data_IF_181534882416
#
_entry.id   IF_181534882416
#
_cell.length_a   1.000
_cell.length_b   1.000
_cell.length_c   1.000
_cell.angle_alpha   90.00
_cell.angle_beta   90.00
_cell.angle_gamma   90.00
#
_symmetry.space_group_name_H-M   'P 1'
#
loop_
_entity.id
_entity.type
_entity.pdbx_description
1 polymer ?
#
# COMPACT_ATOMS: atom_id res chain seq x y z
N UNK A 1 -1.03 49.83 -22.90
CA UNK A 1 -0.43 47.97 -23.45
C UNK A 1 0.61 48.03 -22.45
N UNK A 2 1.66 48.71 -22.12
CA UNK A 2 2.63 48.50 -21.11
C UNK A 2 2.86 47.64 -19.91
N UNK A 3 1.61 49.03 -19.32
CA UNK A 3 1.45 47.68 -17.69
C UNK A 3 0.86 46.23 -17.83
N UNK A 4 0.47 46.44 -19.01
CA UNK A 4 -0.44 44.95 -18.75
C UNK A 4 0.71 44.23 -19.44
N UNK A 5 1.79 44.21 -19.53
CA UNK A 5 2.69 42.99 -20.39
C UNK A 5 3.29 42.93 -18.77
N UNK A 6 4.20 44.02 -17.93
CA UNK A 6 4.56 44.05 -17.02
C UNK A 6 3.57 42.91 -15.73
N UNK A 7 2.39 42.83 -15.98
CA UNK A 7 1.15 41.99 -15.08
C UNK A 7 1.65 40.15 -15.20
N UNK A 8 1.10 40.04 -16.72
CA UNK A 8 1.45 39.09 -17.31
C UNK A 8 3.08 38.25 -16.99
N UNK A 9 4.60 38.96 -17.08
CA UNK A 9 5.46 38.35 -16.79
C UNK A 9 5.86 38.70 -15.45
N UNK A 10 5.26 39.16 -14.45
CA UNK A 10 5.37 38.61 -12.83
C UNK A 10 4.31 37.65 -12.97
N UNK A 11 3.39 37.29 -13.39
CA UNK A 11 2.54 36.21 -13.73
C UNK A 11 3.38 34.69 -13.65
N UNK A 12 3.88 35.01 -14.60
CA UNK A 12 4.93 33.56 -14.96
C UNK A 12 5.98 33.48 -14.12
N UNK A 13 6.54 34.72 -13.11
CA UNK A 13 7.47 33.86 -12.15
C UNK A 13 6.54 33.40 -10.47
N UNK A 14 5.49 33.50 -10.40
CA UNK A 14 5.05 33.29 -9.72
C UNK A 14 4.22 31.55 -9.90
N UNK A 15 4.35 31.29 -11.04
CA UNK A 15 3.93 29.63 -11.23
C UNK A 15 5.17 29.37 -11.53
N UNK A 16 6.73 29.58 -11.66
CA UNK A 16 7.86 29.50 -11.90
C UNK A 16 8.04 28.27 -10.36
N UNK A 17 7.89 28.83 -9.14
CA UNK A 17 8.04 27.88 -7.93
C UNK A 17 6.95 27.17 -7.31
N UNK A 18 6.57 26.64 -8.14
CA UNK A 18 4.96 25.44 -7.80
C UNK A 18 6.00 24.14 -7.14
N UNK A 19 6.43 23.37 -6.39
CA UNK A 19 6.82 22.18 -6.36
C UNK A 19 8.14 21.73 -6.90
N UNK A 20 9.05 22.04 -6.39
CA UNK A 20 10.38 21.24 -6.76
C UNK A 20 10.32 19.83 -5.99
N UNK A 21 10.07 19.67 -4.70
CA UNK A 21 10.11 18.08 -3.88
C UNK A 21 8.57 17.69 -3.75
N UNK A 22 8.33 16.48 -3.99
CA UNK A 22 7.21 16.42 -3.42
C UNK A 22 7.37 14.35 -3.29
N UNK A 23 6.47 14.05 -2.60
CA UNK A 23 6.18 12.39 -2.72
C UNK A 23 5.84 11.78 -3.77
N UNK A 24 5.78 10.73 -4.11
CA UNK A 24 5.19 9.56 -4.93
C UNK A 24 5.10 8.47 -4.36
N UNK A 25 3.70 7.89 -3.90
CA UNK A 25 3.42 6.41 -2.76
C UNK A 25 3.05 5.52 -4.13
N UNK A 26 3.82 4.40 -4.53
CA UNK A 26 3.15 3.06 -5.88
C UNK A 26 2.68 2.07 -4.78
N UNK A 27 1.33 1.98 -5.19
CA UNK A 27 0.63 1.03 -4.44
C UNK A 27 1.29 -0.40 -5.08
N UNK A 28 1.34 -1.67 -4.28
CA UNK A 28 1.18 -2.61 -5.27
C UNK A 28 -0.02 -3.54 -4.79
N UNK A 29 -1.26 -3.09 -5.58
CA UNK A 29 -2.39 -3.50 -5.08
C UNK A 29 -3.04 -4.71 -6.10
N UNK A 30 -2.09 -5.35 -7.04
CA UNK A 30 -2.50 -6.01 -7.85
C UNK A 30 -1.08 -6.79 -8.52
N UNK A 31 -1.76 -8.15 -8.61
CA UNK A 31 -1.07 -9.35 -9.29
C UNK A 31 -1.76 -10.16 -10.47
N UNK A 32 -0.74 -10.17 -11.50
CA UNK A 32 -1.40 -11.20 -12.23
C UNK A 32 -0.42 -12.65 -12.57
N UNK A 33 -1.49 -13.84 -12.93
CA UNK A 33 -1.05 -14.92 -12.48
C UNK A 33 -1.36 -15.45 -14.10
N UNK A 34 0.07 -16.67 -14.29
CA UNK A 34 -0.26 -17.64 -15.61
C UNK A 34 -0.27 -19.02 -14.81
N UNK A 35 -1.13 -19.95 -15.53
CA UNK A 35 -1.17 -20.63 -14.51
C UNK A 35 -1.76 -22.10 -15.15
N UNK A 36 -1.87 -22.90 -14.56
CA UNK A 36 -2.73 -23.93 -15.26
C UNK A 36 -3.55 -24.71 -14.70
N UNK A 37 -5.15 -24.92 -14.78
CA UNK A 37 -6.01 -26.10 -14.07
C UNK A 37 -5.73 -27.45 -14.86
N UNK A 38 -5.26 -28.38 -14.02
CA UNK A 38 -4.35 -29.65 -14.80
C UNK A 38 -3.57 -29.21 -16.21
N UNK A 39 -4.22 -29.26 -17.16
CA UNK A 39 -3.98 -29.36 -18.80
C UNK A 39 -4.65 -27.93 -19.16
N UNK A 40 -5.33 -27.15 -18.67
CA UNK A 40 -6.42 -26.12 -19.23
C UNK A 40 -5.15 -24.86 -18.70
N UNK A 41 -4.87 -23.96 -19.51
CA UNK A 41 -4.38 -23.09 -19.45
C UNK A 41 -5.36 -21.73 -18.98
N UNK A 42 -4.86 -20.65 -17.68
CA UNK A 42 -5.36 -19.72 -17.62
C UNK A 42 -4.48 -18.91 -16.79
N UNK A 43 -5.11 -17.42 -17.20
CA UNK A 43 -4.31 -16.13 -16.72
C UNK A 43 -5.42 -16.21 -15.42
N UNK A 44 -4.90 -14.84 -14.18
CA UNK A 44 -5.73 -14.93 -13.02
C UNK A 44 -5.01 -13.56 -12.82
N UNK A 45 -5.69 -12.17 -12.55
CA UNK A 45 -5.96 -11.15 -12.01
C UNK A 45 -6.45 -10.78 -10.70
N UNK A 46 -5.66 -10.65 -9.51
CA UNK A 46 -6.15 -10.21 -7.96
C UNK A 46 -5.65 -9.05 -7.86
N UNK A 47 -6.82 -8.27 -7.36
CA UNK A 47 -6.78 -6.90 -6.74
C UNK A 47 -6.70 -6.83 -5.29
N UNK A 48 -6.22 -6.44 -4.52
CA UNK A 48 -6.34 -5.53 -2.84
C UNK A 48 -7.45 -4.54 -2.71
N UNK A 49 -8.67 -4.36 -2.47
CA UNK A 49 -9.68 -3.72 -1.94
C UNK A 49 -9.88 -2.92 -0.86
N UNK A 50 -8.84 -3.74 -0.02
CA UNK A 50 -9.39 -2.89 1.45
C UNK A 50 -9.50 -4.10 2.26
N UNK A 51 -10.38 -4.30 3.07
CA UNK A 51 -11.09 -4.67 4.75
C UNK A 51 -12.56 -4.80 4.60
N UNK A 52 -12.58 -6.05 5.11
CA UNK A 52 -14.30 -6.79 5.66
C UNK A 52 -13.67 -7.08 7.03
N UNK A 53 -14.52 -6.07 7.62
CA UNK A 53 -13.97 -6.21 9.66
C UNK A 53 -12.52 -6.07 9.45
N UNK A 54 -12.23 -7.53 10.09
CA UNK A 54 -10.94 -7.59 10.10
C UNK A 54 -9.90 -8.42 9.11
N UNK A 55 -10.85 -8.94 7.86
CA UNK A 55 -9.96 -9.63 6.63
C UNK A 55 -9.80 -8.92 5.55
N UNK A 56 -8.39 -8.93 4.87
CA UNK A 56 -8.22 -8.46 3.93
C UNK A 56 -8.81 -8.62 2.85
N UNK A 57 -9.80 -8.10 1.84
CA UNK A 57 -10.54 -8.34 0.93
C UNK A 57 -9.91 -8.28 -0.72
N UNK A 58 -10.09 -9.17 -1.07
CA UNK A 58 -9.89 -9.29 -3.01
C UNK A 58 -10.46 -9.51 -3.74
N UNK A 59 -10.33 -9.02 -5.13
CA UNK A 59 -11.12 -9.08 -6.24
C UNK A 59 -10.70 -9.32 -7.33
N UNK A 60 -10.78 -9.35 -8.78
CA UNK A 60 -10.42 -9.94 -10.01
C UNK A 60 -11.55 -10.58 -10.81
N UNK A 61 -10.36 -10.96 -11.47
CA UNK A 61 -10.91 -12.10 -12.46
C UNK A 61 -9.95 -13.35 -12.86
N UNK A 62 -10.65 -14.25 -13.56
CA UNK A 62 -9.87 -15.76 -13.71
C UNK A 62 -10.48 -15.50 -15.56
N UNK A 63 -9.18 -16.16 -16.12
CA UNK A 63 -9.80 -16.56 -17.45
C UNK A 63 -9.09 -17.54 -17.87
N UNK A 64 -9.68 -18.79 -18.42
CA UNK A 64 -8.66 -19.82 -19.97
C UNK A 64 -8.42 -18.96 -21.06
N UNK A 65 -7.37 -19.26 -20.93
CA UNK A 65 -6.25 -18.40 -22.07
C UNK A 65 -6.93 -18.30 -23.46
N UNK A 66 -7.86 -19.85 -23.72
CA UNK A 66 -8.52 -19.73 -25.34
C UNK A 66 -9.60 -18.89 -24.75
N UNK A 67 -10.20 -18.15 -23.61
CA UNK A 67 -11.58 -18.21 -23.72
C UNK A 67 -10.99 -16.72 -23.74
N UNK A 68 -12.06 -15.40 -24.23
CA UNK A 68 -12.40 -14.66 -24.20
C UNK A 68 -13.16 -13.81 -23.15
N UNK A 69 -13.69 -14.74 -22.00
CA UNK A 69 -14.37 -14.36 -20.85
C UNK A 69 -13.62 -14.71 -19.83
N UNK A 70 -13.76 -13.96 -19.43
CA UNK A 70 -13.37 -13.20 -17.72
C UNK A 70 -14.45 -13.99 -16.41
N UNK A 71 -14.20 -14.50 -15.55
CA UNK A 71 -14.75 -14.87 -14.70
C UNK A 71 -14.40 -14.04 -13.81
N UNK A 72 -15.37 -13.45 -12.99
CA UNK A 72 -15.04 -12.66 -11.30
C UNK A 72 -14.79 -13.59 -10.67
N UNK A 73 -13.43 -13.26 -9.65
CA UNK A 73 -13.68 -13.66 -8.33
C UNK A 73 -13.70 -12.66 -7.11
N UNK A 74 -13.62 -13.39 -6.19
CA UNK A 74 -13.36 -12.87 -4.53
C UNK A 74 -12.99 -13.47 -3.70
N UNK A 75 -12.23 -13.08 -2.64
CA UNK A 75 -11.91 -13.98 -1.80
C UNK A 75 -11.09 -12.83 -0.17
N UNK A 76 -11.54 -13.45 0.79
CA UNK A 76 -11.19 -12.87 2.13
C UNK A 76 -10.09 -13.45 2.67
N UNK A 77 -9.03 -12.73 3.40
CA UNK A 77 -7.61 -13.50 4.33
C UNK A 77 -7.95 -13.25 5.38
N UNK A 78 -7.66 -14.40 5.85
CA UNK A 78 -8.11 -14.59 7.20
C UNK A 78 -7.07 -13.89 8.14
N UNK A 79 -6.61 -13.29 9.36
CA UNK A 79 -6.06 -12.44 9.99
C UNK A 79 -5.55 -14.09 10.60
N UNK A 80 -5.83 -14.79 10.68
CA UNK A 80 -5.33 -15.85 11.46
C UNK A 80 -5.43 -17.25 10.12
N UNK A 81 -4.40 -17.24 8.79
CA UNK A 81 -4.29 -18.11 8.18
C UNK A 81 -3.98 -19.28 8.39
N UNK A 82 -3.12 -19.59 9.34
CA UNK A 82 -3.04 -21.39 9.97
C UNK A 82 -4.09 -21.74 10.51
N UNK A 83 -4.84 -21.31 10.65
CA UNK A 83 -6.36 -22.19 11.06
C UNK A 83 -7.22 -22.76 10.00
N UNK A 84 -6.84 -22.22 8.65
CA UNK A 84 -8.18 -21.75 7.88
C UNK A 84 -7.16 -22.40 6.55
N UNK A 85 -8.22 -22.75 5.63
CA UNK A 85 -7.74 -23.05 4.11
C UNK A 85 -7.92 -22.33 3.14
N UNK A 86 -7.05 -21.97 2.58
CA UNK A 86 -7.02 -20.14 1.51
C UNK A 86 -7.87 -20.92 0.77
N UNK A 87 -8.98 -19.73 -0.04
CA UNK A 87 -10.11 -20.36 -0.75
C UNK A 87 -10.01 -18.18 -2.02
N UNK A 88 -9.98 -19.18 -2.96
CA UNK A 88 -10.76 -18.00 -3.86
C UNK A 88 -12.31 -18.51 -4.75
N UNK A 89 -13.06 -17.63 -4.57
CA UNK A 89 -14.42 -17.87 -5.46
C UNK A 89 -14.72 -17.44 -6.42
N UNK A 90 -15.53 -18.27 -7.32
CA UNK A 90 -15.67 -17.38 -8.88
C UNK A 90 -16.96 -17.83 -9.30
N UNK A 91 -17.69 -17.10 -10.10
CA UNK A 91 -18.62 -16.60 -10.11
C UNK A 91 -18.80 -16.61 -11.21
N UNK A 92 -19.48 -16.74 -12.06
CA UNK A 92 -19.79 -16.95 -13.78
C UNK A 92 -21.16 -15.34 -13.90
N UNK A 93 -22.39 -15.44 -13.19
CA UNK A 93 -22.89 -14.50 -13.68
C UNK A 93 -23.81 -13.87 -12.22
N UNK A 94 -24.04 -12.54 -12.52
CA UNK A 94 -24.51 -12.02 -11.10
C UNK A 94 -23.72 -11.55 -10.08
N UNK A 95 -24.20 -10.81 -9.41
CA UNK A 95 -22.88 -10.41 -8.27
C UNK A 95 -23.02 -11.28 -6.76
N UNK A 96 -21.72 -11.01 -6.16
CA UNK A 96 -21.20 -12.01 -5.16
C UNK A 96 -21.72 -11.78 -4.04
N UNK A 97 -22.71 -12.60 -3.49
CA UNK A 97 -23.32 -12.31 -2.15
C UNK A 97 -22.21 -13.21 -0.90
N UNK A 98 -22.25 -11.68 -0.25
CA UNK A 98 -21.10 -11.73 1.04
C UNK A 98 -22.04 -11.09 2.41
N UNK A 99 -21.72 -11.62 3.79
CA UNK A 99 -22.45 -11.54 4.89
C UNK A 99 -21.29 -12.03 5.87
N UNK A 100 -21.05 -10.92 7.10
CA UNK A 100 -20.32 -10.80 8.24
C UNK A 100 -21.10 -12.01 8.97
N UNK A 101 -20.43 -13.14 9.63
CA UNK A 101 -21.23 -13.96 10.54
C UNK A 101 -20.93 -13.25 11.95
N UNK A 102 -21.70 -14.11 13.03
CA UNK A 102 -21.19 -13.65 14.40
C UNK A 102 -19.82 -13.76 14.49
N UNK A 103 -18.71 -14.24 13.90
CA UNK A 103 -17.80 -14.42 14.35
C UNK A 103 -16.77 -13.07 13.63
N UNK A 104 -17.31 -12.21 12.96
CA UNK A 104 -16.36 -11.26 12.23
C UNK A 104 -15.92 -11.74 11.10
N UNK A 105 -16.03 -12.87 10.90
CA UNK A 105 -15.48 -13.47 9.48
C UNK A 105 -16.55 -13.46 8.21
N UNK A 106 -16.03 -12.48 7.15
CA UNK A 106 -16.75 -12.45 5.55
C UNK A 106 -16.76 -13.89 4.80
N UNK A 107 -17.95 -14.65 4.57
CA UNK A 107 -18.23 -15.17 4.37
C UNK A 107 -18.75 -15.05 2.48
N UNK A 108 -18.53 -15.96 1.75
CA UNK A 108 -18.83 -15.95 0.43
C UNK A 108 -20.38 -16.79 0.10
N UNK A 109 -21.44 -16.78 0.15
CA UNK A 109 -22.74 -17.03 0.15
C UNK A 109 -23.14 -17.94 -0.96
N UNK A 110 -22.63 -17.04 -2.25
CA UNK A 110 -22.99 -17.52 -3.89
C UNK A 110 -21.58 -17.77 -4.34
N UNK A 111 -21.18 -18.46 -5.03
CA UNK A 111 -19.88 -18.62 -5.90
C UNK A 111 -20.43 -20.12 -6.60
N UNK A 112 -19.83 -20.21 -7.97
CA UNK A 112 -19.93 -21.34 -9.00
C UNK A 112 -18.94 -21.85 -8.49
N UNK A 113 -17.46 -21.99 -8.84
CA UNK A 113 -16.22 -22.63 -8.59
C UNK A 113 -15.51 -22.14 -7.14
N UNK A 114 -14.63 -23.00 -6.63
CA UNK A 114 -13.35 -21.91 -5.83
C UNK A 114 -12.14 -23.01 -6.04
N UNK A 115 -11.08 -22.09 -5.55
CA UNK A 115 -9.83 -22.74 -5.69
C UNK A 115 -9.64 -22.34 -4.30
N UNK A 116 -9.65 -23.74 -3.79
CA UNK A 116 -8.71 -23.88 -2.27
C UNK A 116 -7.59 -24.64 -1.85
N UNK A 117 -6.91 -24.62 -0.94
CA UNK A 117 -6.08 -25.09 -0.32
C UNK A 117 -6.68 -26.50 0.48
N UNK A 118 -6.19 -27.62 0.23
CA UNK A 118 -6.75 -29.10 1.21
C UNK A 118 -6.08 -28.65 2.75
N UNK A 119 -5.17 -28.24 2.77
CA UNK A 119 -4.29 -27.61 4.01
C UNK A 119 -5.42 -26.66 4.79
N UNK A 120 -5.01 -26.59 6.04
CA UNK A 120 -5.19 -25.08 7.10
C UNK A 120 -3.51 -24.77 7.35
N UNK A 121 -3.60 -23.68 6.10
CA UNK A 121 -2.18 -23.00 6.81
C UNK A 121 -2.43 -21.56 5.84
N UNK A 122 -4.09 -21.34 5.22
CA UNK A 122 -4.18 -19.99 4.33
C UNK A 122 -3.14 -19.94 3.77
N UNK A 123 -2.32 -20.54 2.79
CA UNK A 123 -0.91 -21.12 2.38
C UNK A 123 -2.04 -20.91 0.25
N UNK A 124 -1.08 -19.38 -0.47
CA UNK A 124 -1.69 -19.24 -1.75
C UNK A 124 -1.38 -20.36 -2.52
N UNK A 125 -0.22 -21.18 -2.26
CA UNK A 125 0.15 -22.50 -2.80
C UNK A 125 -0.48 -23.40 -2.86
N UNK A 126 -0.34 -24.66 -3.65
CA UNK A 126 -1.24 -26.22 -3.78
C UNK A 126 -3.08 -26.01 -4.10
N UNK A 127 -3.30 -24.82 -4.70
CA UNK A 127 -4.73 -24.61 -4.78
C UNK A 127 -4.99 -26.04 -5.67
N UNK A 128 -6.16 -26.66 -5.36
CA UNK A 128 -7.19 -27.11 -5.99
C UNK A 128 -8.51 -26.36 -6.77
N UNK A 129 -8.69 -26.67 -7.75
CA UNK A 129 -9.96 -26.44 -8.28
C UNK A 129 -11.12 -27.45 -8.64
N UNK A 130 -12.55 -26.71 -8.30
CA UNK A 130 -13.63 -27.13 -8.40
C UNK A 130 -14.72 -26.62 -8.72
N UNK A 131 -15.84 -27.03 -8.99
CA UNK A 131 -17.27 -26.43 -9.13
C UNK A 131 -17.93 -27.16 -8.71
N UNK A 132 -18.75 -25.73 -7.82
CA UNK A 132 -19.41 -25.95 -6.55
C UNK A 132 -20.36 -27.66 -6.92
N UNK A 133 -20.56 -27.95 -5.43
CA UNK A 133 -21.45 -29.45 -5.92
C UNK A 133 -20.92 -30.27 -6.33
N UNK A 134 -19.25 -30.12 -7.36
CA UNK A 134 -18.89 -31.31 -7.36
C UNK A 134 -17.29 -31.88 -6.72
N UNK A 135 -17.78 -33.17 -7.00
CA UNK A 135 -16.58 -34.19 -6.17
C UNK A 135 -15.10 -34.29 -7.36
N UNK A 136 -14.92 -33.70 -8.61
CA UNK A 136 -14.00 -33.27 -9.32
C UNK A 136 -13.33 -32.18 -9.22
N UNK A 137 -12.17 -32.69 -8.46
CA UNK A 137 -11.12 -31.94 -7.84
C UNK A 137 -9.69 -31.94 -9.03
N UNK A 138 -9.27 -30.73 -9.46
CA UNK A 138 -8.73 -30.30 -10.41
C UNK A 138 -7.26 -30.10 -9.29
N UNK A 139 -5.70 -30.29 -10.09
CA UNK A 139 -4.59 -29.23 -9.43
C UNK A 139 -4.54 -27.82 -10.55
N UNK A 140 -4.53 -27.00 -9.34
CA UNK A 140 -4.26 -25.74 -10.05
C UNK A 140 -2.43 -25.06 -9.74
N UNK A 141 -1.59 -24.98 -10.67
CA UNK A 141 -0.32 -24.52 -10.96
C UNK A 141 -0.42 -23.36 -11.66
N UNK A 142 0.57 -22.22 -11.22
CA UNK A 142 0.82 -21.08 -11.40
C UNK A 142 2.64 -21.35 -11.64
N UNK A 143 2.94 -19.98 -12.29
CA UNK A 143 4.17 -19.88 -13.28
C UNK A 143 4.75 -19.05 -11.99
N UNK A 144 6.45 -19.03 -11.48
CA UNK A 144 7.17 -18.55 -10.80
C UNK A 144 6.66 -19.09 -9.42
N UNK A 145 6.32 -18.06 -7.84
CA UNK A 145 6.09 -18.17 -6.41
C UNK A 145 4.88 -17.05 -6.42
N UNK A 146 3.52 -17.44 -6.56
CA UNK A 146 2.41 -16.80 -6.16
C UNK A 146 2.27 -16.12 -5.29
N UNK A 147 2.69 -17.24 -3.77
CA UNK A 147 2.93 -16.88 -2.52
C UNK A 147 3.56 -15.93 -2.06
N UNK A 148 5.31 -15.23 -2.51
CA UNK A 148 5.52 -13.89 -2.20
C UNK A 148 5.28 -13.26 -3.00
N UNK A 149 4.33 -13.20 -4.38
CA UNK A 149 3.36 -12.32 -5.04
C UNK A 149 2.14 -11.97 -4.01
N UNK A 150 2.07 -12.87 -3.67
CA UNK A 150 0.37 -12.29 -2.71
C UNK A 150 0.70 -11.83 -1.60
N UNK A 151 1.72 -11.75 -0.82
CA UNK A 151 2.34 -11.32 0.67
C UNK A 151 2.85 -9.91 0.24
N UNK A 152 3.28 -9.71 -0.86
CA UNK A 152 3.64 -8.34 -1.28
C UNK A 152 2.63 -7.83 -2.11
N UNK A 153 1.22 -8.16 -2.13
CA UNK A 153 0.11 -7.15 -2.36
C UNK A 153 -0.54 -6.61 -1.04
N UNK A 154 -0.74 -5.38 -1.55
CA UNK A 154 -0.99 -3.99 -0.32
C UNK A 154 0.32 -3.56 0.43
N UNK A 155 1.01 -3.84 0.16
CA UNK A 155 2.38 -3.13 0.20
C UNK A 155 2.65 -1.56 -0.71
N UNK A 156 3.47 -0.50 0.08
CA UNK A 156 3.82 0.71 -0.99
C UNK A 156 4.85 0.66 -1.46
N UNK A 157 5.69 1.25 -2.11
CA UNK A 157 6.68 2.18 -1.98
C UNK A 157 6.35 3.31 -2.03
N UNK A 158 7.08 3.94 -1.30
CA UNK A 158 7.05 5.57 -1.19
C UNK A 158 8.50 6.16 -1.15
N UNK A 159 8.39 7.17 -2.08
CA UNK A 159 9.66 7.60 -2.90
C UNK A 159 9.45 9.21 -2.06
N UNK A 160 10.67 10.08 -2.42
CA UNK A 160 10.87 11.43 -2.76
C UNK A 160 10.99 11.71 -3.93
N UNK A 161 10.60 12.43 -4.26
CA UNK A 161 10.74 13.12 -5.66
C UNK A 161 11.42 14.48 -5.64
N UNK A 162 11.95 14.70 -7.04
CA UNK A 162 12.27 15.93 -7.06
C UNK A 162 12.29 16.16 -8.57
N UNK A 163 11.07 17.22 -9.34
CA UNK A 163 11.14 17.46 -10.60
C UNK A 163 10.68 16.11 -10.97
N UNK A 164 9.66 15.52 -10.51
CA UNK A 164 9.06 14.01 -10.76
C UNK A 164 10.16 12.83 -10.53
N UNK A 165 11.38 13.34 -10.70
CA UNK A 165 12.33 11.85 -10.52
C UNK A 165 12.37 11.58 -9.42
N UNK A 166 12.11 10.33 -9.07
CA UNK A 166 12.82 9.54 -7.90
C UNK A 166 13.86 10.14 -7.71
N UNK A 167 14.31 10.47 -6.30
CA UNK A 167 15.75 10.67 -5.50
C UNK A 167 16.22 9.74 -4.78
N UNK A 168 14.79 9.48 -3.64
CA UNK A 168 15.03 8.83 -2.69
C UNK A 168 13.99 7.59 -2.12
N UNK A 169 14.26 6.24 -1.70
CA UNK A 169 13.13 5.47 -1.40
C UNK A 169 13.62 5.92 0.11
N UNK A 170 12.02 6.15 0.53
CA UNK A 170 11.67 6.60 2.01
C UNK A 170 11.59 4.79 2.54
N UNK A 171 11.22 3.88 2.08
CA UNK A 171 11.49 2.78 3.14
C UNK A 171 12.34 2.15 3.66
N UNK A 172 13.33 2.66 3.20
CA UNK A 172 15.20 2.48 3.61
C UNK A 172 15.32 3.18 5.09
N UNK A 173 14.31 3.92 4.95
CA UNK A 173 14.24 4.97 6.52
C UNK A 173 13.06 4.21 7.23
N UNK A 174 12.45 3.11 7.14
CA UNK A 174 11.24 3.00 8.17
C UNK A 174 10.43 3.34 7.66
N UNK A 175 10.06 4.09 6.88
CA UNK A 175 8.71 4.31 6.20
C UNK A 175 8.02 3.73 4.87
N UNK A 176 8.04 2.37 4.58
CA UNK A 176 7.39 1.68 3.99
C UNK A 176 6.01 1.60 3.43
N UNK A 177 5.57 1.99 5.14
CA UNK A 177 3.91 1.36 4.85
C UNK A 177 3.60 3.06 5.03
N UNK A 178 4.25 4.15 4.55
CA UNK A 178 4.17 5.39 4.37
C UNK A 178 2.43 5.76 3.55
N UNK A 179 1.09 6.15 4.24
CA UNK A 179 0.33 6.60 3.08
C UNK A 179 0.33 7.67 2.54
N UNK A 180 1.38 8.79 3.82
CA UNK A 180 1.17 10.28 3.35
C UNK A 180 2.04 10.70 3.63
N UNK A 181 2.78 11.70 2.58
CA UNK A 181 4.04 12.31 2.77
C UNK A 181 4.10 13.45 2.39
N UNK A 182 4.14 14.81 3.53
CA UNK A 182 3.92 16.29 2.91
C UNK A 182 5.54 16.61 3.24
N UNK A 183 5.60 17.36 1.92
CA UNK A 183 7.04 18.06 2.25
C UNK A 183 7.03 19.84 3.13
N UNK A 184 6.96 19.34 4.22
CA UNK A 184 6.69 20.81 4.84
C UNK A 184 7.36 22.30 4.63
N UNK A 185 8.75 22.01 3.85
CA UNK A 185 9.68 23.21 4.33
C UNK A 185 11.12 22.19 3.12
N UNK A 186 11.41 23.23 2.15
CA UNK A 186 12.70 22.81 1.80
C UNK A 186 13.59 24.07 1.49
N UNK A 187 15.02 24.21 1.68
CA UNK A 187 15.86 25.34 1.49
C UNK A 187 17.51 24.28 0.97
N UNK A 188 18.38 25.38 0.23
CA UNK A 188 19.76 24.79 -0.37
C UNK A 188 20.51 25.74 0.73
N UNK A 189 21.37 25.27 1.17
CA UNK A 189 22.51 26.18 2.03
C UNK A 189 23.72 25.68 1.68
N UNK A 190 24.55 26.40 0.84
CA UNK A 190 25.79 25.99 0.71
C UNK A 190 25.76 24.01 0.43
N UNK A 191 25.03 23.78 -1.02
CA UNK A 191 25.10 23.04 -2.32
C UNK A 191 24.25 21.64 -1.61
N UNK A 192 23.67 22.00 -0.27
CA UNK A 192 23.15 20.92 0.80
C UNK A 192 21.79 21.24 0.68
N UNK A 193 20.78 20.52 0.25
CA UNK A 193 18.98 20.47 0.54
C UNK A 193 19.08 20.31 1.78
N UNK A 194 18.24 21.13 2.42
CA UNK A 194 17.62 20.33 3.75
C UNK A 194 15.96 20.81 3.28
N UNK A 195 15.66 19.38 4.15
CA UNK A 195 14.01 18.96 3.68
C UNK A 195 13.55 18.61 5.44
N UNK A 196 12.51 19.38 5.51
CA UNK A 196 11.53 18.94 6.60
C UNK A 196 10.22 18.28 5.89
N UNK A 197 9.88 16.78 6.20
CA UNK A 197 8.89 16.17 5.93
C UNK A 197 7.85 15.86 7.02
N UNK A 198 6.66 15.89 7.02
CA UNK A 198 5.77 14.90 7.69
C UNK A 198 5.27 14.18 6.89
N UNK A 199 5.14 12.63 7.51
CA UNK A 199 5.15 11.34 7.27
C UNK A 199 4.16 10.91 8.03
N UNK A 200 3.18 9.70 7.50
CA UNK A 200 1.99 9.29 8.07
C UNK A 200 2.04 7.99 7.60
N UNK A 201 2.12 7.20 9.09
CA UNK A 201 2.19 5.58 8.78
C UNK A 201 0.54 5.03 9.77
N UNK A 202 0.68 4.25 8.90
CA UNK A 202 -0.35 3.37 9.85
C UNK A 202 0.12 2.64 10.94
N UNK A 203 -0.46 3.03 12.47
CA UNK A 203 -0.14 2.57 13.66
C UNK A 203 -0.01 1.02 13.05
N UNK A 204 1.01 0.40 13.10
CA UNK A 204 1.41 -0.85 13.00
C UNK A 204 0.02 -2.09 13.38
N UNK A 205 -0.42 -2.46 12.39
CA UNK A 205 -1.64 -3.48 13.14
C UNK A 205 -0.88 -5.02 13.25
N UNK A 206 -1.51 -5.47 14.80
CA UNK A 206 -0.35 -6.53 15.26
C UNK A 206 0.73 -6.08 15.78
N UNK A 207 1.10 -4.95 16.45
CA UNK A 207 1.80 -4.32 17.08
C UNK A 207 1.50 -4.48 18.56
N UNK A 208 2.09 -4.11 19.79
CA UNK A 208 1.61 -4.15 21.08
C UNK A 208 0.16 -3.27 21.56
N UNK A 209 -0.33 -2.42 20.76
CA UNK A 209 -1.58 -2.16 20.87
C UNK A 209 -3.05 -2.24 19.63
N UNK A 210 -2.95 -3.40 18.81
CA UNK A 210 -3.77 -4.60 18.36
C UNK A 210 -5.25 -3.42 17.54
N UNK A 211 -4.44 -2.49 17.11
CA UNK A 211 -5.66 -1.62 16.05
C UNK A 211 -6.68 -1.06 17.14
N UNK A 212 -6.71 -0.80 18.04
CA UNK A 212 -7.45 -0.20 19.47
C UNK A 212 -7.70 1.40 19.08
N UNK A 213 -7.35 2.11 17.87
CA UNK A 213 -7.92 3.20 17.45
C UNK A 213 -8.71 3.72 16.35
N UNK A 214 -9.72 4.01 15.81
CA UNK A 214 -10.61 3.45 14.35
C UNK A 214 -9.61 4.51 13.34
N UNK A 215 -8.39 5.24 13.73
CA UNK A 215 -8.10 5.93 12.30
C UNK A 215 -6.35 5.37 12.73
N UNK A 216 -6.04 4.45 13.28
CA UNK A 216 -4.69 4.30 13.71
C UNK A 216 -3.51 4.80 13.24
N UNK A 217 -3.03 6.07 13.40
CA UNK A 217 -1.70 6.86 12.69
C UNK A 217 -0.87 7.25 13.65
N UNK A 218 0.31 7.13 12.94
CA UNK A 218 1.85 7.68 13.68
C UNK A 218 2.12 8.88 12.78
N UNK A 219 2.21 10.03 13.50
CA UNK A 219 2.96 10.89 12.44
C UNK A 219 4.22 11.25 13.06
N UNK A 220 5.21 10.99 11.89
CA UNK A 220 6.78 11.40 12.02
C UNK A 220 6.54 12.74 11.27
N UNK A 221 7.68 13.43 11.98
CA UNK A 221 8.96 14.49 11.49
C UNK A 221 9.57 13.73 10.87
N UNK A 222 10.29 13.90 9.37
CA UNK A 222 11.79 13.68 9.05
C UNK A 222 12.52 14.37 8.37
N UNK A 223 13.34 14.72 8.82
CA UNK A 223 14.45 15.76 8.32
C UNK A 223 15.96 15.54 7.53
N UNK A 224 15.89 15.63 6.45
CA UNK A 224 16.61 14.98 5.58
C UNK A 224 18.04 16.34 4.54
N UNK A 225 18.96 15.87 4.75
CA UNK A 225 19.96 16.69 3.93
C UNK A 225 20.09 15.91 3.24
N UNK A 226 20.57 16.64 1.75
CA UNK A 226 20.68 15.85 0.43
C UNK A 226 21.99 16.74 -0.18
N UNK A 227 22.85 15.99 -0.75
CA UNK A 227 24.05 16.74 -1.47
C UNK A 227 23.64 17.17 -2.75
N UNK A 228 24.90 17.93 -3.51
CA UNK A 228 24.00 18.59 -4.84
C UNK A 228 23.56 17.37 -5.57
N UNK A 229 23.93 16.30 -5.67
CA UNK A 229 23.30 15.13 -6.40
C UNK A 229 22.40 14.34 -5.27
N UNK A 230 21.48 14.79 -4.95
CA UNK A 230 20.30 14.62 -4.11
C UNK A 230 20.74 13.26 -3.70
N UNK A 231 22.04 12.94 -3.13
CA UNK A 231 22.65 11.43 -2.34
C UNK A 231 22.35 12.15 -0.92
N UNK A 232 21.60 11.06 -0.25
CA UNK A 232 21.01 10.94 1.38
C UNK A 232 22.77 10.95 2.24
N UNK A 233 22.43 12.36 2.74
CA UNK A 233 24.12 12.37 3.02
C UNK A 233 23.45 12.62 5.23
N UNK A 234 22.18 13.02 5.29
CA UNK A 234 22.00 12.83 7.06
C UNK A 234 20.52 12.63 7.07
N UNK A 235 20.26 11.79 7.89
CA UNK A 235 18.53 11.74 8.60
C UNK A 235 18.31 11.84 9.51
N UNK A 236 17.52 12.57 9.78
CA UNK A 236 17.06 12.48 11.66
C UNK A 236 15.42 12.27 11.30
N UNK A 237 14.79 11.62 12.42
CA UNK A 237 13.07 11.40 12.48
C UNK A 237 12.62 11.56 13.87
N UNK A 238 11.58 12.03 14.35
CA UNK A 238 11.16 11.95 15.84
C UNK A 238 9.74 11.72 15.36
N UNK A 239 8.75 11.10 16.12
CA UNK A 239 7.34 10.43 16.73
C UNK A 239 7.02 12.13 16.96
N UNK A 240 5.93 12.58 16.20
CA UNK A 240 5.35 13.71 16.79
C UNK A 240 3.57 13.81 16.95
N UNK A 241 3.40 12.74 16.39
CA UNK A 241 1.64 12.13 16.88
C UNK A 241 1.60 10.55 17.14
N UNK A 242 0.87 9.60 17.86
CA UNK A 242 0.97 8.84 18.09
C UNK A 242 -0.82 8.06 18.70
N UNK A 243 -1.23 7.50 17.96
CA UNK A 243 -2.61 6.67 19.00
C UNK A 243 -2.42 5.55 19.81
N UNK A 244 -0.88 5.66 20.54
CA UNK A 244 -0.17 4.38 21.26
C UNK A 244 -0.33 5.18 22.45
N UNK A 245 0.89 6.48 22.15
CA UNK A 245 1.39 7.44 23.44
C UNK A 245 1.31 8.26 23.60
N UNK A 246 0.68 9.32 24.23
CA UNK A 246 0.68 10.35 24.75
C UNK A 246 1.50 11.08 24.39
N UNK A 247 1.94 12.18 22.92
CA UNK A 247 3.19 12.84 22.98
C UNK A 247 2.91 13.91 23.31
N UNK A 248 3.66 15.02 24.26
CA UNK A 248 3.43 16.24 24.68
C UNK A 248 3.88 17.30 23.64
N UNK A 249 2.97 18.33 22.75
CA UNK A 249 3.01 18.94 22.01
C UNK A 249 4.46 19.81 21.50
N UNK A 250 5.12 19.98 23.15
CA UNK A 250 6.31 20.75 23.05
C UNK A 250 7.21 19.95 23.25
N UNK A 251 7.15 18.49 23.03
CA UNK A 251 8.39 17.60 22.99
C UNK A 251 9.02 17.78 21.75
N UNK A 252 8.58 18.02 20.54
CA UNK A 252 9.03 18.32 19.22
C UNK A 252 9.01 19.30 18.80
N UNK A 253 9.85 20.38 18.35
CA UNK A 253 9.97 21.85 17.67
C UNK A 253 10.52 22.14 16.76
N UNK A 254 9.84 22.49 15.46
CA UNK A 254 10.17 22.80 14.21
C UNK A 254 10.13 23.79 13.62
N UNK A 255 10.54 24.41 12.56
CA UNK A 255 9.90 25.89 11.90
C UNK A 255 10.39 25.49 10.14
N UNK A 256 8.82 25.37 9.35
CA UNK A 256 9.27 25.15 8.41
C UNK A 256 9.63 25.88 7.55
N UNK A 257 9.53 27.23 7.96
CA UNK A 257 10.04 28.38 7.32
C UNK A 257 11.86 28.57 6.99
N UNK A 258 12.58 27.54 7.91
CA UNK A 258 13.73 27.53 8.14
C UNK A 258 13.94 26.22 8.43
N UNK A 259 13.49 25.14 7.47
CA UNK A 259 13.96 24.08 7.23
C UNK A 259 15.87 23.62 7.61
N UNK A 260 16.49 24.09 7.33
CA UNK A 260 18.12 23.71 7.73
C UNK A 260 18.28 23.80 9.43
N UNK A 261 17.45 24.17 9.35
CA UNK A 261 17.56 24.40 11.30
C UNK A 261 17.24 22.95 11.57
N UNK A 262 16.46 21.94 11.20
CA UNK A 262 16.16 20.38 11.36
C UNK A 262 14.58 20.87 12.50
N UNK A 263 14.91 20.06 13.98
CA UNK A 263 13.68 19.61 14.33
C UNK A 263 14.58 19.66 16.10
N UNK A 264 14.12 20.22 17.02
CA UNK A 264 14.69 19.76 18.37
C UNK A 264 13.93 19.16 19.34
N UNK A 265 14.35 18.29 19.94
CA UNK A 265 13.92 17.16 21.35
C UNK A 265 13.79 18.13 22.29
N UNK A 266 13.16 18.09 23.15
CA UNK A 266 12.48 18.93 24.75
C UNK A 266 12.55 17.56 25.33
N UNK A 267 13.58 17.43 26.49
CA UNK A 267 14.13 16.76 27.30
C UNK A 267 12.96 17.13 28.24
#
# INVERSE_FOLDING_TARGET
MKKVLIFVVLLSFAFAKAQTYSSKIIPNDTMLLRGYIDEYPITMYIENVGFCEYEQKFTGWYKYDNSAESIPIVFFYSPYPEEEPFRIYAKYDGEFETEVNEDYFCQVLSYDEVFETTAENGNFNDLKWRIKDSDKLMNVWFEGDPQDQFWELGSQKVYLTRDEQIILDLGVLDFEYAYDVEVLGYKNVEDISHLLLEVSVPSKPGGNGRGMCGGGEEIHILYLRLDDNNRLIYSDQAKVASCYVEIDETAITYDAAFPEKGFTRSN
#
